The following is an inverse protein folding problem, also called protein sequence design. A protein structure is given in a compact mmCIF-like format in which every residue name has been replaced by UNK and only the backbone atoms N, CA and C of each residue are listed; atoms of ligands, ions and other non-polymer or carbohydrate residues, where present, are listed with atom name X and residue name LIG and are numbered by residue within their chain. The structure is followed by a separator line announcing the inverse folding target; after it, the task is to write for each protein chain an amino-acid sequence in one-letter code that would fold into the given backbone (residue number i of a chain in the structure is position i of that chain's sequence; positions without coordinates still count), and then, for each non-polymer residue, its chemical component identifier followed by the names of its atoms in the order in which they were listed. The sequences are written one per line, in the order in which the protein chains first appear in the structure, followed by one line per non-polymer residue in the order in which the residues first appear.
data_IF_030550712276
#
_entry.id   IF_030550712276
#
_cell.length_a   1.000
_cell.length_b   1.000
_cell.length_c   1.000
_cell.angle_alpha   90.00
_cell.angle_beta   90.00
_cell.angle_gamma   90.00
#
_symmetry.space_group_name_H-M   'P 1'
#
loop_
_entity.id
_entity.type
_entity.pdbx_description
1 polymer ?
#
# COMPACT_ATOMS: atom_id res chain seq x y z
N UNK A 1 43.48 76.46 24.73
CA UNK A 1 42.11 76.99 26.50
C UNK A 1 41.36 77.94 25.67
N UNK A 2 40.52 77.23 26.01
CA UNK A 2 39.01 77.47 26.59
C UNK A 2 37.97 78.41 26.65
N UNK A 3 37.30 78.46 25.36
CA UNK A 3 36.39 79.30 25.64
C UNK A 3 34.87 79.16 26.01
N UNK A 4 34.00 79.88 26.70
CA UNK A 4 32.59 79.47 27.34
C UNK A 4 31.57 79.18 25.92
N UNK A 5 30.40 79.03 27.09
CA UNK A 5 30.07 78.10 27.91
C UNK A 5 28.36 78.04 27.31
N UNK A 6 27.21 77.50 28.23
CA UNK A 6 25.63 78.13 28.34
C UNK A 6 24.59 77.10 27.68
N UNK A 7 24.26 76.22 28.86
CA UNK A 7 22.61 76.46 29.19
C UNK A 7 21.46 75.61 27.54
N UNK A 8 20.89 74.99 27.93
CA UNK A 8 19.57 75.00 28.08
C UNK A 8 18.49 73.54 28.96
N UNK A 9 17.50 73.94 29.40
CA UNK A 9 16.18 73.22 29.78
C UNK A 9 15.41 73.08 28.59
N UNK A 10 14.91 71.65 27.96
CA UNK A 10 13.76 71.85 28.00
C UNK A 10 13.09 70.50 28.77
N UNK A 11 11.91 70.39 29.65
CA UNK A 11 10.86 69.40 29.81
C UNK A 11 10.40 68.78 28.70
N UNK A 12 9.68 67.71 28.55
CA UNK A 12 8.96 67.10 28.35
C UNK A 12 8.31 66.12 28.56
N UNK A 13 6.72 66.40 29.18
CA UNK A 13 5.95 65.91 29.97
C UNK A 13 5.17 65.01 28.65
N UNK A 14 5.82 63.59 28.73
CA UNK A 14 4.76 62.31 28.18
C UNK A 14 4.06 61.29 28.69
N UNK A 15 2.96 61.49 29.24
CA UNK A 15 1.94 60.90 29.36
C UNK A 15 1.64 59.59 29.21
N UNK A 16 2.10 58.58 29.93
CA UNK A 16 1.76 57.15 30.25
C UNK A 16 0.31 56.73 30.32
N UNK A 17 -0.46 56.87 29.59
CA UNK A 17 -2.01 56.02 29.34
C UNK A 17 -1.37 54.59 29.72
N UNK A 18 -2.01 53.94 30.71
CA UNK A 18 -2.11 52.85 31.57
C UNK A 18 -3.28 52.07 31.06
N UNK A 19 -3.31 51.68 30.09
CA UNK A 19 -4.46 50.68 29.24
C UNK A 19 -4.34 49.59 30.81
N UNK A 20 -5.60 49.63 31.49
CA UNK A 20 -5.60 48.60 32.66
C UNK A 20 -6.09 47.38 31.88
N UNK A 21 -5.78 46.05 31.31
CA UNK A 21 -5.94 45.59 31.06
C UNK A 21 -6.81 44.65 32.31
N UNK A 22 -8.47 44.37 32.18
CA UNK A 22 -8.65 44.22 32.95
C UNK A 22 -8.52 42.02 33.66
N UNK A 23 -8.05 41.88 34.52
CA UNK A 23 -7.83 40.00 34.60
C UNK A 23 -8.44 39.60 34.36
N UNK A 24 -10.25 39.72 34.41
CA UNK A 24 -11.68 39.07 33.81
C UNK A 24 -11.24 39.06 32.44
N UNK A 25 -11.02 39.54 31.38
CA UNK A 25 -11.01 39.68 30.23
C UNK A 25 -10.06 38.45 29.44
N UNK A 26 -8.84 38.03 30.35
CA UNK A 26 -7.72 37.11 30.49
C UNK A 26 -8.21 35.55 30.75
N UNK A 27 -9.52 35.65 32.00
CA UNK A 27 -9.80 34.89 32.56
C UNK A 27 -10.94 33.81 31.68
N UNK A 28 -11.76 34.87 30.92
CA UNK A 28 -12.91 34.88 29.97
C UNK A 28 -12.40 34.38 28.88
N UNK A 29 -11.23 34.97 28.19
CA UNK A 29 -10.27 34.30 27.07
C UNK A 29 -9.74 32.87 26.95
N UNK A 30 -9.75 32.28 28.39
CA UNK A 30 -8.71 31.17 28.96
C UNK A 30 -10.13 30.27 28.72
N UNK A 31 -11.06 30.70 29.82
CA UNK A 31 -11.81 29.82 29.73
C UNK A 31 -12.63 29.80 28.56
N UNK A 32 -13.16 30.19 27.41
CA UNK A 32 -13.50 30.42 26.35
C UNK A 32 -12.88 29.58 25.53
N UNK A 33 -10.88 29.78 25.35
CA UNK A 33 -10.12 28.55 24.55
C UNK A 33 -10.48 27.23 25.07
N UNK A 34 -10.90 26.78 26.70
CA UNK A 34 -10.60 25.67 27.11
C UNK A 34 -12.18 24.82 26.48
N UNK A 35 -13.16 25.41 26.57
CA UNK A 35 -14.18 24.98 25.67
C UNK A 35 -14.37 25.32 24.22
N UNK A 36 -13.56 26.36 23.30
CA UNK A 36 -13.68 26.35 21.95
C UNK A 36 -12.67 25.23 21.24
N UNK A 37 -12.23 24.37 22.07
CA UNK A 37 -11.10 23.48 21.12
C UNK A 37 -11.54 21.45 21.01
N UNK A 38 -12.97 21.29 21.08
CA UNK A 38 -13.40 20.09 20.75
C UNK A 38 -12.29 19.42 19.86
N UNK A 39 -11.89 19.80 18.55
CA UNK A 39 -11.27 19.89 17.49
C UNK A 39 -9.95 18.81 17.66
N UNK A 40 -9.58 19.90 18.96
CA UNK A 40 -8.12 19.31 19.77
C UNK A 40 -8.14 18.31 20.96
N UNK A 41 -9.38 18.36 21.51
CA UNK A 41 -9.36 16.74 22.53
C UNK A 41 -9.69 15.61 21.95
N UNK A 42 -10.51 15.55 20.45
CA UNK A 42 -10.62 14.72 19.51
C UNK A 42 -9.12 13.76 18.87
N UNK A 43 -8.63 14.86 18.56
CA UNK A 43 -7.45 15.04 17.63
C UNK A 43 -6.44 13.91 18.92
N UNK A 44 -6.46 14.46 20.18
CA UNK A 44 -5.32 13.80 20.82
C UNK A 44 -6.34 12.15 21.13
N UNK A 45 -7.36 12.06 21.46
CA UNK A 45 -7.90 10.79 21.94
C UNK A 45 -8.11 10.07 20.74
N UNK A 46 -8.30 10.67 19.72
CA UNK A 46 -7.86 9.87 17.86
C UNK A 46 -6.17 9.57 17.67
N UNK A 47 -5.55 10.49 18.01
CA UNK A 47 -3.55 9.86 18.48
C UNK A 47 -3.52 8.83 19.18
N UNK A 48 -4.03 8.38 20.34
CA UNK A 48 -3.73 7.62 21.75
C UNK A 48 -4.48 6.17 20.88
N UNK A 49 -5.59 6.23 20.50
CA UNK A 49 -6.41 4.99 19.94
C UNK A 49 -5.80 4.56 18.34
N UNK A 50 -4.65 5.73 17.57
CA UNK A 50 -4.48 5.06 16.55
C UNK A 50 -3.22 4.59 16.50
N UNK A 51 -2.73 4.78 17.47
CA UNK A 51 -0.77 4.74 18.10
C UNK A 51 -0.84 3.04 18.01
N UNK A 52 -1.61 1.96 18.84
CA UNK A 52 -1.68 0.48 19.23
C UNK A 52 -2.18 0.07 17.82
N UNK A 53 -2.73 0.12 16.99
CA UNK A 53 -3.28 -0.28 15.86
C UNK A 53 -1.83 -0.14 14.75
N UNK A 54 -1.43 0.93 14.63
CA UNK A 54 -0.53 1.24 13.39
C UNK A 54 1.07 0.80 13.86
N UNK A 55 1.58 0.64 15.10
CA UNK A 55 2.41 0.11 15.73
C UNK A 55 2.57 -1.78 15.32
N UNK A 56 1.00 -2.14 16.26
CA UNK A 56 0.68 -3.63 15.38
C UNK A 56 1.00 -4.06 14.28
N UNK A 57 0.35 -2.91 13.19
CA UNK A 57 0.58 -3.30 12.00
C UNK A 57 1.92 -3.38 12.02
N UNK A 58 2.67 -2.35 12.01
CA UNK A 58 4.60 -2.44 11.54
C UNK A 58 5.17 -3.91 12.26
N UNK A 59 4.92 -4.44 13.11
CA UNK A 59 4.99 -5.63 13.93
C UNK A 59 4.55 -6.66 13.22
N UNK A 60 3.65 -6.83 12.54
CA UNK A 60 2.93 -7.62 11.42
C UNK A 60 3.28 -8.03 10.29
N UNK A 61 3.48 -6.73 9.63
CA UNK A 61 4.30 -6.91 8.36
C UNK A 61 5.67 -7.29 8.41
N UNK A 62 6.57 -6.73 9.74
CA UNK A 62 8.09 -7.03 9.95
C UNK A 62 8.25 -8.25 10.27
N UNK A 63 7.25 -9.26 10.89
CA UNK A 63 7.11 -10.61 11.42
C UNK A 63 6.88 -11.75 9.92
N UNK A 64 5.73 -10.86 9.33
CA UNK A 64 5.49 -12.07 8.17
C UNK A 64 6.64 -11.22 6.98
N UNK A 65 7.46 -10.56 6.41
CA UNK A 65 8.63 -10.23 5.70
C UNK A 65 9.46 -11.22 6.21
N UNK A 66 9.98 -10.69 7.87
CA UNK A 66 11.12 -11.98 8.18
C UNK A 66 10.60 -13.81 7.76
N UNK A 67 9.53 -14.00 8.14
CA UNK A 67 8.93 -15.00 7.70
C UNK A 67 8.69 -15.44 6.36
N UNK A 68 8.47 -14.43 5.51
CA UNK A 68 8.44 -15.04 3.68
C UNK A 68 9.93 -15.00 3.71
N UNK A 69 11.12 -14.22 4.36
CA UNK A 69 12.66 -14.30 3.45
C UNK A 69 13.30 -15.68 4.07
N UNK A 70 12.61 -16.31 5.57
CA UNK A 70 13.07 -17.41 6.03
C UNK A 70 12.70 -18.75 5.16
N UNK A 71 11.58 -18.59 4.70
CA UNK A 71 10.80 -19.86 4.07
C UNK A 71 10.49 -19.83 2.29
N UNK A 72 11.58 -18.45 1.67
CA UNK A 72 11.38 -18.72 0.56
C UNK A 72 12.16 -19.93 -0.16
N UNK A 73 11.54 -20.95 -0.67
CA UNK A 73 12.29 -21.78 -1.38
C UNK A 73 12.30 -21.47 -2.73
N UNK A 74 13.70 -21.83 -3.44
CA UNK A 74 14.45 -21.50 -4.20
C UNK A 74 13.90 -21.93 -5.92
N UNK A 75 12.73 -21.72 -5.76
CA UNK A 75 12.02 -21.53 -7.00
C UNK A 75 10.43 -21.48 -7.01
N UNK A 76 10.45 -20.17 -6.38
CA UNK A 76 8.48 -20.16 -6.21
C UNK A 76 7.84 -19.57 -7.84
N UNK A 77 6.97 -19.96 -8.12
CA UNK A 77 6.10 -19.64 -9.38
C UNK A 77 5.78 -18.28 -8.51
N UNK A 78 5.99 -16.83 -9.48
CA UNK A 78 5.46 -15.91 -9.49
C UNK A 78 3.91 -15.75 -9.20
N UNK A 79 3.10 -15.74 -8.20
CA UNK A 79 1.77 -16.27 -8.01
C UNK A 79 1.57 -17.63 -6.80
N UNK A 80 2.59 -18.20 -6.61
CA UNK A 80 2.62 -18.72 -5.38
C UNK A 80 3.68 -18.92 -4.36
N UNK A 81 3.88 -19.04 -2.91
CA UNK A 81 2.50 -19.05 -2.18
C UNK A 81 1.47 -17.37 -2.40
N UNK A 82 0.14 -17.90 -1.79
CA UNK A 82 -0.42 -16.28 -2.12
C UNK A 82 -0.03 -15.39 -0.90
N UNK A 83 1.15 -15.38 -0.06
CA UNK A 83 1.55 -14.74 1.38
C UNK A 83 1.89 -12.64 0.50
N UNK A 84 2.63 -12.55 -0.35
CA UNK A 84 2.48 -11.79 -1.02
C UNK A 84 0.99 -10.82 -1.08
N UNK A 85 0.48 -11.45 -1.60
CA UNK A 85 -0.91 -11.00 -2.04
C UNK A 85 -1.79 -10.38 -0.25
N UNK A 86 -1.80 -11.17 0.59
CA UNK A 86 -2.25 -11.55 1.72
C UNK A 86 -1.20 -9.86 2.16
N UNK A 87 0.27 -10.22 2.38
CA UNK A 87 0.83 -9.23 3.04
C UNK A 87 0.56 -7.71 2.44
N UNK A 88 0.05 -7.48 0.75
CA UNK A 88 -0.43 -6.89 0.24
C UNK A 88 -2.07 -5.73 1.01
N UNK A 89 -2.85 -6.78 1.22
CA UNK A 89 -4.23 -6.47 1.32
C UNK A 89 -3.64 -5.95 3.10
N UNK A 90 -2.93 -6.75 3.84
CA UNK A 90 -3.02 -6.71 5.30
C UNK A 90 -2.36 -5.28 5.65
N UNK A 91 -1.53 -4.61 4.76
CA UNK A 91 -0.87 -3.76 4.48
C UNK A 91 -1.32 -2.37 4.07
N UNK A 92 -2.00 -2.92 3.05
CA UNK A 92 -3.26 -1.47 2.75
C UNK A 92 -4.16 -1.89 3.64
N UNK A 93 -5.00 -2.70 4.39
CA UNK A 93 -5.30 -2.06 5.28
C UNK A 93 -5.11 -1.69 6.87
N UNK A 94 -3.69 -1.57 7.14
CA UNK A 94 -2.37 -0.93 7.86
C UNK A 94 -2.34 0.10 7.60
N UNK A 95 -2.49 0.75 6.28
CA UNK A 95 -1.88 2.07 5.79
C UNK A 95 -3.34 2.99 6.24
N UNK A 96 -4.49 2.33 6.02
CA UNK A 96 -5.64 3.40 6.14
C UNK A 96 -5.38 3.75 8.05
N UNK A 97 -4.83 2.51 9.13
CA UNK A 97 -4.65 3.62 9.89
C UNK A 97 -3.51 3.91 10.79
N UNK A 98 -2.77 4.10 9.24
CA UNK A 98 -1.42 5.19 9.23
C UNK A 98 -2.14 6.66 8.67
N UNK A 99 -2.39 6.65 7.84
CA UNK A 99 -3.45 7.43 6.98
C UNK A 99 -4.75 8.60 8.12
N UNK A 100 -5.29 7.54 8.98
CA UNK A 100 -6.06 8.38 9.93
C UNK A 100 -5.40 8.96 11.01
N UNK A 101 -4.32 8.28 11.66
CA UNK A 101 -3.61 8.97 12.06
C UNK A 101 -2.95 10.07 11.57
N UNK A 102 -2.43 10.19 10.72
CA UNK A 102 -1.98 11.37 9.83
C UNK A 102 -3.34 12.61 10.21
N UNK A 103 -4.43 12.43 9.45
CA UNK A 103 -5.63 13.27 9.74
C UNK A 103 -5.84 13.46 11.56
N UNK A 104 -5.55 12.71 12.31
CA UNK A 104 -5.72 13.36 13.56
C UNK A 104 -4.39 14.03 14.07
N UNK A 105 -3.32 13.75 13.57
CA UNK A 105 -2.02 14.34 13.72
C UNK A 105 -2.27 16.10 13.32
N UNK A 106 -2.81 15.88 12.47
CA UNK A 106 -3.07 17.38 11.19
C UNK A 106 -4.10 18.08 11.95
N UNK A 107 -4.83 17.56 12.65
CA UNK A 107 -5.95 18.02 13.75
C UNK A 107 -5.42 18.89 15.32
N UNK A 108 -4.71 17.78 15.41
CA UNK A 108 -3.90 17.99 16.71
C UNK A 108 -2.51 19.02 16.56
N UNK A 109 -2.24 19.15 15.18
CA UNK A 109 -0.57 19.62 15.44
C UNK A 109 -0.66 21.27 15.81
N UNK A 110 -1.24 22.08 16.31
CA UNK A 110 -1.64 23.21 16.75
C UNK A 110 -1.25 23.46 18.40
N UNK A 111 -1.75 22.38 18.95
CA UNK A 111 -1.91 22.18 20.16
C UNK A 111 -0.48 21.49 20.67
N UNK A 112 0.32 22.53 21.66
CA UNK A 112 1.71 22.28 22.46
C UNK A 112 1.53 21.05 22.94
N UNK A 113 0.99 19.95 23.16
CA UNK A 113 0.92 18.74 23.86
C UNK A 113 1.89 17.38 23.73
N UNK A 114 2.17 16.68 24.72
CA UNK A 114 3.37 15.88 24.76
C UNK A 114 3.07 14.92 23.86
N UNK A 115 1.80 14.66 23.72
CA UNK A 115 1.60 13.02 22.41
C UNK A 115 1.96 13.80 21.10
N UNK A 116 1.45 15.15 20.84
CA UNK A 116 1.83 15.39 19.31
C UNK A 116 3.08 15.94 19.21
N UNK A 117 3.90 16.15 19.86
CA UNK A 117 5.38 16.43 19.95
C UNK A 117 5.85 14.97 19.78
N UNK A 118 5.57 13.31 20.96
CA UNK A 118 5.92 12.29 20.33
C UNK A 118 5.60 11.91 18.32
N UNK A 119 4.39 11.63 18.42
CA UNK A 119 3.56 11.59 17.32
C UNK A 119 4.54 12.62 15.95
N UNK A 120 5.08 13.65 16.26
CA UNK A 120 6.08 14.56 15.05
C UNK A 120 7.03 13.60 14.67
N UNK A 121 7.68 12.76 16.08
CA UNK A 121 9.00 12.43 15.69
C UNK A 121 8.61 10.94 15.34
N UNK A 122 7.42 9.73 15.79
CA UNK A 122 6.88 8.56 15.69
C UNK A 122 6.47 8.87 14.11
N UNK A 123 6.22 9.48 13.58
CA UNK A 123 5.09 9.45 12.45
C UNK A 123 5.91 8.90 11.07
N UNK A 124 6.89 10.14 10.74
CA UNK A 124 8.01 9.50 9.27
C UNK A 124 8.88 8.08 9.70
N UNK A 125 9.10 7.89 10.64
CA UNK A 125 10.20 6.57 10.46
C UNK A 125 9.12 5.43 10.30
N UNK A 126 7.38 5.71 10.99
CA UNK A 126 6.85 4.52 11.00
C UNK A 126 6.01 4.26 9.56
N UNK A 127 6.12 5.74 8.90
CA UNK A 127 5.66 5.13 7.63
C UNK A 127 6.36 5.31 6.59
N UNK A 128 8.07 5.30 6.66
CA UNK A 128 9.04 4.56 5.88
C UNK A 128 9.49 3.76 6.27
N UNK A 129 9.64 2.68 7.25
CA UNK A 129 9.63 1.73 7.65
C UNK A 129 8.66 0.69 6.93
N UNK A 130 7.26 1.40 7.31
CA UNK A 130 6.28 0.46 6.44
C UNK A 130 6.26 0.22 5.38
N UNK A 131 6.51 1.31 4.59
CA UNK A 131 7.00 1.33 3.08
C UNK A 131 7.84 0.27 2.56
N UNK A 132 9.02 0.14 4.00
CA UNK A 132 10.25 -0.43 3.20
C UNK A 132 9.69 -1.73 3.59
N UNK A 133 9.10 -2.02 4.43
CA UNK A 133 8.55 -4.01 4.70
C UNK A 133 7.62 -4.38 3.77
N UNK A 134 7.06 -3.19 2.82
CA UNK A 134 6.16 -3.61 2.07
C UNK A 134 6.49 -3.81 0.60
N UNK A 135 7.64 -2.79 0.54
CA UNK A 135 8.58 -3.27 -0.92
C UNK A 135 8.91 -4.25 -1.53
N UNK A 136 9.44 -5.57 -0.58
CA UNK A 136 9.16 -6.92 -1.61
C UNK A 136 7.93 -7.60 -2.36
N UNK A 137 7.11 -7.10 -1.11
CA UNK A 137 5.74 -8.24 -1.74
C UNK A 137 5.09 -7.36 -2.82
N UNK A 138 5.18 -5.89 -2.84
CA UNK A 138 4.58 -4.83 -3.64
C UNK A 138 5.26 -5.52 -5.34
N UNK A 139 6.91 -5.27 -5.02
CA UNK A 139 7.46 -5.71 -6.52
C UNK A 139 7.29 -7.04 -6.91
N UNK A 140 6.86 -8.32 -5.96
CA UNK A 140 6.58 -9.32 -6.59
C UNK A 140 5.65 -9.66 -7.25
N UNK A 141 3.97 -8.74 -6.71
CA UNK A 141 2.79 -8.42 -7.37
C UNK A 141 2.78 -7.91 -8.69
N UNK A 142 4.15 -6.55 -8.57
CA UNK A 142 4.09 -5.87 -10.08
C UNK A 142 5.26 -7.03 -10.91
N UNK A 143 6.25 -7.62 -10.36
CA UNK A 143 6.79 -8.93 -10.95
C UNK A 143 5.30 -9.28 -11.94
N UNK A 144 4.48 -9.70 -11.77
CA UNK A 144 3.42 -10.63 -11.93
C UNK A 144 2.78 -10.15 -13.00
N UNK A 145 2.58 -8.27 -12.98
CA UNK A 145 2.06 -7.39 -14.02
C UNK A 145 2.84 -6.91 -15.60
N UNK A 146 4.27 -6.94 -14.60
CA UNK A 146 4.81 -5.75 -15.68
C UNK A 146 5.90 -7.10 -16.41
N UNK A 147 6.48 -6.16 -17.60
CA UNK A 147 7.63 -7.38 -17.96
C UNK A 147 7.63 -8.49 -18.97
N UNK A 148 8.15 -9.67 -18.51
CA UNK A 148 7.47 -10.89 -19.00
C UNK A 148 7.01 -11.82 -18.61
N UNK A 149 6.60 -11.71 -17.50
CA UNK A 149 5.06 -12.27 -16.90
C UNK A 149 3.51 -11.36 -17.41
N UNK A 150 3.87 -9.86 -17.71
CA UNK A 150 2.52 -9.41 -18.08
C UNK A 150 2.45 -9.79 -19.79
N UNK A 151 3.69 -9.72 -20.34
CA UNK A 151 3.38 -10.56 -21.88
C UNK A 151 2.82 -11.93 -21.90
N UNK A 152 3.35 -12.71 -20.72
CA UNK A 152 2.68 -13.75 -20.71
C UNK A 152 1.00 -13.81 -20.10
N UNK A 153 1.22 -12.90 -19.40
CA UNK A 153 -0.85 -12.34 -19.24
C UNK A 153 -1.23 -12.57 -20.01
N UNK A 154 -0.32 -11.21 -21.49
CA UNK A 154 -1.66 -10.71 -22.40
C UNK A 154 -1.88 -11.80 -23.44
N UNK A 155 -1.01 -12.72 -23.21
CA UNK A 155 -1.11 -14.05 -24.46
C UNK A 155 -1.77 -15.39 -23.52
N UNK A 156 -1.79 -15.49 -22.06
CA UNK A 156 -2.71 -16.11 -21.67
C UNK A 156 -4.40 -15.83 -22.04
N UNK A 157 -4.46 -13.97 -21.78
CA UNK A 157 -6.13 -13.69 -21.92
C UNK A 157 -5.96 -13.86 -23.80
N UNK A 158 -6.05 -13.40 -24.26
CA UNK A 158 -5.81 -13.32 -25.69
C UNK A 158 -6.21 -14.59 -26.31
N UNK A 159 -5.57 -16.07 -26.24
CA UNK A 159 -5.89 -17.36 -26.29
C UNK A 159 -7.11 -18.18 -25.34
N UNK A 160 -6.84 -17.51 -24.41
CA UNK A 160 -8.43 -17.95 -23.07
C UNK A 160 -9.39 -17.58 -24.03
N UNK A 161 -9.49 -16.05 -24.43
CA UNK A 161 -10.94 -15.28 -25.46
C UNK A 161 -10.86 -16.49 -27.19
N UNK A 162 -9.47 -16.74 -27.38
CA UNK A 162 -9.67 -17.86 -28.84
C UNK A 162 -10.27 -18.84 -28.40
N UNK A 163 -10.29 -19.75 -27.19
CA UNK A 163 -10.52 -21.18 -26.86
C UNK A 163 -11.77 -20.53 -26.31
N UNK A 164 -12.53 -19.80 -25.25
CA UNK A 164 -13.62 -19.06 -24.99
C UNK A 164 -14.39 -19.21 -26.61
N UNK A 165 -13.73 -18.93 -27.76
CA UNK A 165 -14.87 -18.61 -28.97
C UNK A 165 -15.32 -20.48 -29.29
N UNK A 166 -14.66 -20.89 -28.90
CA UNK A 166 -15.39 -22.53 -29.61
C UNK A 166 -16.96 -22.65 -28.39
N UNK A 167 -16.85 -21.86 -27.14
CA UNK A 167 -18.37 -22.34 -27.10
C UNK A 167 -19.75 -21.29 -27.19
N UNK A 168 -20.66 -22.54 -27.31
CA UNK A 168 -21.88 -21.92 -28.01
C UNK A 168 -22.71 -21.39 -26.59
N UNK A 169 -22.18 -21.20 -25.58
CA UNK A 169 -23.23 -20.59 -24.66
C UNK A 169 -22.17 -19.41 -24.51
N UNK A 170 -23.47 -18.43 -23.51
CA UNK A 170 -23.33 -16.87 -23.34
C UNK A 170 -22.15 -16.69 -22.16
N UNK A 171 -22.26 -17.80 -21.41
CA UNK A 171 -21.00 -17.87 -20.33
C UNK A 171 -19.74 -17.79 -20.71
N UNK A 172 -19.50 -18.33 -21.50
CA UNK A 172 -18.15 -18.95 -22.29
C UNK A 172 -17.72 -20.30 -21.35
N UNK A 173 -18.83 -21.38 -21.44
CA UNK A 173 -18.53 -22.60 -20.59
C UNK A 173 -18.37 -23.55 -22.04
N UNK A 174 -17.06 -24.54 -21.77
CA UNK A 174 -16.95 -25.49 -22.77
C UNK A 174 -17.77 -26.40 -22.34
N UNK A 175 -18.39 -27.63 -23.82
CA UNK A 175 -19.20 -28.46 -23.67
C UNK A 175 -17.52 -29.56 -23.05
N UNK A 176 -17.89 -30.56 -22.90
CA UNK A 176 -16.71 -31.60 -23.35
C UNK A 176 -16.26 -31.87 -24.58
N UNK A 177 -17.32 -32.07 -25.46
CA UNK A 177 -17.24 -31.97 -27.01
C UNK A 177 -16.17 -30.43 -27.59
N UNK A 178 -16.92 -29.13 -26.81
CA UNK A 178 -16.16 -28.14 -27.71
C UNK A 178 -14.42 -28.09 -26.69
N UNK A 179 -14.45 -28.58 -25.78
CA UNK A 179 -13.44 -28.63 -25.04
C UNK A 179 -12.56 -29.37 -25.93
N UNK A 180 -12.54 -31.00 -26.19
CA UNK A 180 -11.63 -31.34 -27.02
C UNK A 180 -11.66 -30.98 -28.14
N UNK A 181 -12.46 -30.31 -28.78
CA UNK A 181 -12.06 -29.83 -29.81
C UNK A 181 -10.73 -28.35 -30.02
N UNK A 182 -11.46 -27.48 -28.75
CA UNK A 182 -10.55 -26.64 -28.62
C UNK A 182 -9.19 -27.13 -28.20
N UNK A 183 -8.76 -28.34 -27.66
CA UNK A 183 -7.48 -28.50 -27.03
C UNK A 183 -6.89 -28.97 -28.35
N UNK A 184 -7.34 -30.22 -29.45
CA UNK A 184 -6.72 -30.32 -30.75
C UNK A 184 -6.47 -28.82 -31.65
N UNK A 185 -7.04 -28.29 -31.06
CA UNK A 185 -6.95 -26.93 -32.13
C UNK A 185 -5.45 -26.28 -31.75
N UNK A 186 -5.59 -25.72 -30.25
CA UNK A 186 -4.27 -25.70 -29.39
C UNK A 186 -3.31 -26.14 -29.68
N UNK A 187 -2.74 -27.27 -29.84
CA UNK A 187 -2.17 -29.13 -30.45
C UNK A 187 -2.06 -28.63 -31.62
N UNK A 188 -2.62 -28.59 -32.80
CA UNK A 188 -2.10 -27.84 -34.08
C UNK A 188 -1.12 -26.80 -33.84
N UNK A 189 -1.51 -25.76 -33.13
CA UNK A 189 -1.10 -24.51 -33.03
C UNK A 189 -0.16 -24.00 -31.51
N UNK A 190 0.68 -25.17 -31.35
CA UNK A 190 1.43 -24.35 -30.69
C UNK A 190 1.46 -23.22 -29.56
N UNK A 191 1.44 -22.93 -28.39
CA UNK A 191 1.87 -21.47 -28.46
C UNK A 191 2.81 -21.45 -27.47
N UNK A 192 4.38 -21.19 -28.18
CA UNK A 192 5.31 -21.50 -27.09
C UNK A 192 4.99 -19.34 -26.52
N UNK A 193 6.07 -19.46 -25.25
CA UNK A 193 6.38 -18.10 -24.53
C UNK A 193 7.76 -18.46 -23.93
N UNK A 194 8.90 -17.68 -24.09
CA UNK A 194 10.07 -17.90 -24.23
C UNK A 194 10.63 -16.70 -22.95
N UNK A 195 10.82 -16.74 -21.54
CA UNK A 195 11.69 -16.15 -20.21
C UNK A 195 12.97 -16.37 -20.88
N UNK A 196 13.60 -14.82 -20.61
CA UNK A 196 15.00 -14.52 -20.74
C UNK A 196 15.78 -15.58 -19.71
N UNK A 197 15.32 -15.56 -18.57
CA UNK A 197 15.95 -16.71 -17.60
C UNK A 197 15.79 -18.22 -17.56
N UNK A 198 14.71 -18.80 -18.26
CA UNK A 198 14.62 -20.12 -18.56
C UNK A 198 15.19 -20.49 -19.76
N UNK A 199 15.90 -21.61 -19.81
CA UNK A 199 16.65 -22.81 -21.10
C UNK A 199 15.50 -23.12 -21.84
N UNK A 200 14.59 -23.33 -21.72
CA UNK A 200 13.47 -23.75 -22.56
C UNK A 200 12.35 -22.77 -22.68
N UNK A 201 11.62 -22.85 -23.97
CA UNK A 201 9.94 -22.18 -23.95
C UNK A 201 9.03 -22.67 -23.41
N UNK A 202 8.31 -22.09 -22.48
CA UNK A 202 7.15 -22.89 -21.46
C UNK A 202 5.82 -22.90 -22.82
N UNK A 203 5.37 -23.99 -22.53
CA UNK A 203 4.34 -23.87 -23.61
C UNK A 203 2.77 -23.72 -22.51
N UNK A 204 1.53 -23.45 -23.66
CA UNK A 204 0.52 -23.09 -23.53
C UNK A 204 -0.15 -24.05 -23.64
N UNK A 205 -1.08 -24.61 -22.43
CA UNK A 205 -1.94 -25.58 -23.20
C UNK A 205 -3.43 -25.64 -22.43
N UNK A 206 -4.19 -26.82 -22.80
CA UNK A 206 -5.35 -26.53 -21.79
C UNK A 206 -5.26 -28.03 -21.01
N UNK A 207 -5.65 -27.10 -19.75
CA UNK A 207 -5.41 -28.57 -18.17
C UNK A 207 -6.70 -28.27 -17.68
N UNK A 208 -7.48 -27.60 -17.56
CA UNK A 208 -9.18 -27.59 -17.11
C UNK A 208 -9.91 -27.70 -17.83
N UNK A 209 -10.89 -28.41 -17.58
CA UNK A 209 -12.43 -28.19 -18.34
C UNK A 209 -13.33 -27.23 -17.94
N UNK A 210 -13.07 -26.25 -16.85
CA UNK A 210 -13.71 -25.32 -16.16
C UNK A 210 -12.44 -24.11 -16.37
N UNK A 211 -12.87 -22.71 -16.49
CA UNK A 211 -12.38 -21.61 -16.37
C UNK A 211 -11.45 -21.34 -15.18
N UNK A 212 -10.23 -20.72 -15.23
CA UNK A 212 -9.35 -20.86 -16.55
C UNK A 212 -8.93 -22.35 -17.47
N UNK A 213 -8.82 -22.26 -18.35
CA UNK A 213 -8.97 -23.33 -19.15
C UNK A 213 -7.31 -23.49 -19.19
N UNK A 214 -6.45 -22.68 -19.81
CA UNK A 214 -5.00 -22.67 -20.03
C UNK A 214 -4.21 -22.61 -18.82
N UNK A 215 -3.00 -23.56 -19.11
CA UNK A 215 -2.00 -23.72 -17.98
C UNK A 215 -1.17 -23.25 -19.16
N UNK A 216 0.16 -23.14 -18.21
CA UNK A 216 1.69 -23.09 -18.46
C UNK A 216 2.18 -24.47 -18.03
N UNK A 217 3.19 -24.86 -18.91
CA UNK A 217 3.77 -25.78 -19.06
C UNK A 217 5.72 -25.72 -19.08
N UNK A 218 6.48 -25.54 -17.63
CA UNK A 218 7.80 -24.99 -17.58
C UNK A 218 8.38 -26.29 -17.71
N UNK A 219 7.96 -27.28 -18.12
CA UNK A 219 9.02 -28.43 -18.79
C UNK A 219 9.29 -29.38 -16.87
N UNK A 220 9.64 -30.56 -17.52
CA UNK A 220 10.08 -31.70 -16.27
C UNK A 220 8.69 -31.83 -15.60
N UNK A 221 7.47 -31.91 -15.94
CA UNK A 221 6.24 -31.98 -15.26
C UNK A 221 5.55 -30.99 -14.50
N UNK A 222 6.75 -29.59 -14.25
CA UNK A 222 6.39 -28.21 -13.80
C UNK A 222 4.76 -27.62 -14.25
N UNK A 223 4.08 -27.93 -13.80
CA UNK A 223 2.95 -27.25 -14.93
C UNK A 223 1.96 -26.26 -13.73
N UNK A 224 1.73 -25.04 -13.92
CA UNK A 224 0.94 -23.96 -13.56
C UNK A 224 -0.55 -23.47 -14.48
N UNK A 225 -1.28 -23.30 -12.99
CA UNK A 225 -2.65 -22.78 -14.15
C UNK A 225 -3.00 -21.45 -13.32
N UNK A 226 -2.63 -19.95 -14.14
CA UNK A 226 -2.69 -18.57 -13.06
C UNK A 226 -4.18 -17.88 -13.71
N UNK A 227 -4.97 -17.54 -13.12
CA UNK A 227 -5.94 -16.92 -13.03
C UNK A 227 -5.27 -15.42 -14.06
N UNK A 228 -5.98 -15.40 -15.29
CA UNK A 228 -5.75 -14.66 -16.00
C UNK A 228 -5.71 -13.06 -15.61
N UNK A 229 -6.78 -12.63 -14.56
CA UNK A 229 -6.58 -11.00 -14.15
C UNK A 229 -6.06 -11.07 -13.38
N UNK A 230 -5.48 -11.63 -11.99
CA UNK A 230 -4.62 -11.35 -10.95
C UNK A 230 -3.27 -12.19 -11.14
N UNK A 231 -3.05 -12.85 -12.09
CA UNK A 231 -2.25 -13.83 -12.23
C UNK A 231 -1.71 -14.49 -10.76
N UNK A 232 -2.89 -14.63 -10.10
CA UNK A 232 -2.40 -15.45 -9.11
C UNK A 232 -2.69 -17.35 -9.66
N UNK A 233 -1.68 -17.76 -9.07
CA UNK A 233 -1.42 -19.45 -9.13
C UNK A 233 -2.35 -20.06 -8.65
N UNK A 234 -3.91 -20.81 -9.24
CA UNK A 234 -4.47 -20.92 -8.97
C UNK A 234 -4.31 -22.79 -8.75
N UNK A 235 -3.52 -23.46 -9.54
CA UNK A 235 -3.00 -24.62 -9.50
C UNK A 235 -1.46 -24.35 -10.01
N UNK A 236 -0.49 -25.27 -9.24
CA UNK A 236 0.84 -26.00 -9.37
C UNK A 236 0.68 -27.10 -9.07
N UNK A 237 1.44 -28.13 -10.18
CA UNK A 237 2.16 -29.35 -9.74
C UNK A 237 3.53 -29.51 -8.88
#
# INVERSE_FOLDING_TARGET
MRSCPLSSRRSSTRRKGFILEHPLRKTVMRFVQVVMNPSARWGNIGLLCGFVPSVGVLVVLSLLGVGESLLADSHLFPGDPPAADMLVEVALCGWLFILVGHCFFFLARKEPDRIVRLWRWVLPPLTLLSFLAMSPALAEVAGRHWGEWGRLKAMLQDNEIRVRAFSSRADGALSEEEFARAKAWLQEQPVLFRFTAEPEPVRIHMRRTVPPYLGVDFGDGQNAVFEPVTMLCVYSD
#
